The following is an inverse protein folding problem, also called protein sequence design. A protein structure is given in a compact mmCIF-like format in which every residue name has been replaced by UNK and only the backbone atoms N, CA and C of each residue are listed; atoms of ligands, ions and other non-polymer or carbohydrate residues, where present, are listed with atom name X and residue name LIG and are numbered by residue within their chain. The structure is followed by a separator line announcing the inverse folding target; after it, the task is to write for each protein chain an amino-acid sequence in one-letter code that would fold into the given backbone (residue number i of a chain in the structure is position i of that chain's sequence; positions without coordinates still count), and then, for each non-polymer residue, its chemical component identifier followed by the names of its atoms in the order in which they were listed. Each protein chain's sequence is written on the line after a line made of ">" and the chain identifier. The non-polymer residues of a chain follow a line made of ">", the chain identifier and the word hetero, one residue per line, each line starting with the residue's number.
data_IF_424172689925
#
_entry.id   IF_424172689925
#
_cell.length_a   1.000
_cell.length_b   1.000
_cell.length_c   1.000
_cell.angle_alpha   90.00
_cell.angle_beta   90.00
_cell.angle_gamma   90.00
#
_symmetry.space_group_name_H-M   'P 1'
#
loop_
_entity.id
_entity.type
_entity.pdbx_description
1 polymer ?
#
# COMPACT_ATOMS: atom_id res chain seq x y z
N UNK A 1 22.77 16.62 16.00
CA UNK A 1 21.93 15.73 15.86
C UNK A 1 21.17 16.10 15.00
N UNK A 2 21.03 15.27 13.98
CA UNK A 2 19.86 15.41 12.80
C UNK A 2 18.28 15.69 13.55
N UNK A 3 17.78 16.68 12.54
CA UNK A 3 16.60 17.08 13.16
C UNK A 3 15.50 15.49 13.26
N UNK A 4 15.04 15.63 14.46
CA UNK A 4 14.01 14.51 14.99
C UNK A 4 12.97 14.13 13.68
N UNK A 5 13.71 13.13 13.21
CA UNK A 5 12.91 11.86 11.80
C UNK A 5 11.57 11.95 12.61
N UNK A 6 10.49 11.93 12.09
CA UNK A 6 9.08 11.71 12.62
C UNK A 6 8.93 10.15 13.03
N UNK A 7 8.56 9.44 13.46
CA UNK A 7 8.41 8.00 13.38
C UNK A 7 7.23 7.44 11.96
N UNK A 8 7.59 6.13 11.88
CA UNK A 8 6.47 5.87 11.16
C UNK A 8 5.77 4.83 11.85
N UNK A 9 4.64 4.74 11.67
CA UNK A 9 3.20 4.12 12.61
C UNK A 9 2.98 2.86 11.43
N UNK A 10 2.54 2.07 12.57
CA UNK A 10 2.52 0.69 11.75
C UNK A 10 1.24 0.34 12.56
N UNK A 11 0.25 -0.15 11.85
CA UNK A 11 -1.17 -0.38 12.51
C UNK A 11 -1.36 -2.03 12.79
N UNK A 12 -1.48 -2.08 13.72
CA UNK A 12 -1.75 -3.80 14.02
C UNK A 12 -2.84 -4.89 13.12
N UNK A 13 -3.93 -4.06 12.55
CA UNK A 13 -4.77 -4.82 11.57
C UNK A 13 -5.64 -5.28 12.57
N UNK A 14 -6.28 -6.53 12.25
CA UNK A 14 -6.69 -7.58 12.57
C UNK A 14 -6.55 -7.72 13.90
N UNK A 15 -6.79 -7.62 15.12
CA UNK A 15 -6.03 -8.83 16.28
C UNK A 15 -6.49 -9.86 16.33
N UNK A 16 -7.15 -10.73 15.53
CA UNK A 16 -7.48 -11.94 15.13
C UNK A 16 -6.91 -12.96 14.68
N UNK A 17 -5.83 -11.76 13.18
CA UNK A 17 -5.16 -12.77 12.08
C UNK A 17 -3.77 -12.61 12.79
N UNK A 18 -2.91 -12.60 11.41
CA UNK A 18 -1.24 -12.65 11.53
C UNK A 18 -0.79 -11.15 11.74
N UNK A 19 -1.66 -9.95 11.96
CA UNK A 19 -0.95 -8.73 11.78
C UNK A 19 -0.51 -8.76 12.92
N UNK A 20 -0.64 -8.70 13.69
CA UNK A 20 0.13 -8.46 15.49
C UNK A 20 1.91 -9.27 15.19
N UNK A 21 1.10 -10.44 14.89
CA UNK A 21 2.51 -12.15 14.99
C UNK A 21 3.56 -11.49 13.92
N UNK A 22 3.21 -11.09 12.44
CA UNK A 22 4.25 -10.52 11.65
C UNK A 22 4.87 -9.11 12.06
N UNK A 23 4.41 -8.61 12.89
CA UNK A 23 5.25 -7.23 13.41
C UNK A 23 6.23 -7.64 14.15
N UNK A 24 5.58 -8.65 15.19
CA UNK A 24 6.37 -9.28 16.31
C UNK A 24 8.20 -9.72 15.49
N UNK A 25 7.60 -10.81 14.57
CA UNK A 25 8.48 -11.29 13.78
C UNK A 25 9.50 -10.77 12.73
N UNK A 26 8.73 -9.31 12.15
CA UNK A 26 9.77 -8.45 11.54
C UNK A 26 10.51 -7.72 12.45
N UNK A 27 10.02 -7.29 13.90
CA UNK A 27 10.94 -6.72 14.51
C UNK A 27 12.56 -7.76 14.87
N UNK A 28 11.87 -8.95 15.63
CA UNK A 28 12.70 -9.63 15.62
C UNK A 28 13.64 -9.87 14.38
N UNK A 29 13.41 -10.12 13.21
CA UNK A 29 14.05 -10.31 12.04
C UNK A 29 15.44 -9.00 11.64
N UNK A 30 14.47 -8.21 11.75
CA UNK A 30 15.09 -6.96 11.29
C UNK A 30 14.60 -5.72 12.46
N UNK A 31 15.79 -5.81 13.38
CA UNK A 31 15.24 -4.46 14.28
C UNK A 31 15.87 -3.52 14.13
N UNK A 32 16.69 -3.03 13.01
CA UNK A 32 17.16 -1.70 12.46
C UNK A 32 16.23 -1.45 12.22
N UNK A 33 15.08 -2.02 10.91
CA UNK A 33 13.96 -1.45 10.35
C UNK A 33 13.26 -0.81 11.02
N UNK A 34 12.76 -0.87 12.59
CA UNK A 34 12.01 -0.77 13.43
C UNK A 34 13.16 0.44 14.55
N UNK A 35 13.95 1.16 13.93
CA UNK A 35 14.46 2.23 14.46
C UNK A 35 13.75 3.28 14.24
N UNK A 36 12.76 3.99 15.01
CA UNK A 36 12.23 5.19 14.97
C UNK A 36 10.95 5.01 14.74
N UNK A 37 10.43 3.60 14.89
CA UNK A 37 8.54 3.17 14.41
C UNK A 37 8.32 3.24 15.76
N UNK A 38 6.48 3.36 15.74
CA UNK A 38 5.26 2.97 16.79
C UNK A 38 4.70 2.39 16.25
N UNK A 39 4.62 1.16 16.92
CA UNK A 39 3.57 0.45 16.67
C UNK A 39 1.97 0.80 17.20
N UNK A 40 0.87 1.31 16.38
CA UNK A 40 -0.63 1.55 16.53
C UNK A 40 -1.28 0.57 16.99
N UNK A 41 -1.96 0.12 17.88
CA UNK A 41 -2.59 -0.63 18.22
C UNK A 41 -3.12 -1.18 20.24
N UNK A 42 -3.55 -2.15 20.62
CA UNK A 42 -3.45 -2.75 21.99
C UNK A 42 -2.60 -3.55 22.50
N UNK A 43 -2.33 -3.15 23.59
CA UNK A 43 -0.79 -3.96 23.72
C UNK A 43 -1.00 -5.54 24.33
N UNK A 44 -2.28 -5.24 24.71
CA UNK A 44 -2.37 -6.53 25.22
C UNK A 44 -2.78 -7.63 24.16
N UNK A 45 -2.64 -7.04 22.91
CA UNK A 45 -2.83 -7.91 21.14
C UNK A 45 -1.28 -8.09 21.01
N UNK A 46 -0.30 -7.09 21.25
CA UNK A 46 0.66 -6.99 21.08
C UNK A 46 1.91 -7.87 22.24
N UNK A 47 1.23 -8.00 23.15
CA UNK A 47 1.90 -9.10 24.63
C UNK A 47 1.48 -10.21 24.01
N UNK A 48 0.18 -10.68 23.53
CA UNK A 48 0.00 -11.74 22.83
C UNK A 48 0.69 -12.54 21.52
N UNK A 49 1.00 -11.67 20.71
CA UNK A 49 1.35 -11.55 19.34
C UNK A 49 2.73 -12.19 20.16
N UNK A 50 3.49 -11.30 20.61
CA UNK A 50 4.88 -11.80 21.35
C UNK A 50 5.37 -12.98 22.05
N UNK A 51 3.72 -13.64 22.73
CA UNK A 51 4.24 -14.67 23.47
C UNK A 51 4.06 -15.71 22.62
N UNK A 52 3.30 -15.91 21.38
CA UNK A 52 3.37 -16.58 20.35
C UNK A 52 4.42 -17.10 19.43
N UNK A 53 5.03 -15.92 19.46
CA UNK A 53 6.11 -16.03 18.23
C UNK A 53 7.94 -15.89 19.04
N UNK A 54 7.69 -15.70 20.46
CA UNK A 54 8.88 -15.61 20.89
C UNK A 54 9.10 -16.29 22.23
N UNK A 55 8.07 -16.63 22.50
CA UNK A 55 7.55 -17.73 23.72
C UNK A 55 8.49 -17.06 25.06
N UNK A 56 7.83 -15.52 25.28
CA UNK A 56 8.22 -14.98 26.04
C UNK A 56 7.56 -13.12 26.14
N UNK A 57 6.74 -12.74 27.65
CA UNK A 57 6.58 -11.94 27.56
C UNK A 57 7.15 -10.57 26.58
N UNK A 58 6.47 -9.33 25.89
CA UNK A 58 7.04 -7.97 26.17
C UNK A 58 7.75 -7.48 27.22
N UNK A 59 9.09 -7.08 27.33
CA UNK A 59 10.00 -6.53 29.13
C UNK A 59 9.36 -5.15 28.02
N UNK A 60 9.86 -3.92 28.44
CA UNK A 60 10.06 -2.84 28.51
C UNK A 60 11.61 -2.94 27.77
N UNK A 61 12.37 -3.38 27.86
CA UNK A 61 13.49 -3.34 27.25
C UNK A 61 13.44 -3.87 25.42
N UNK A 62 13.00 -4.53 25.14
CA UNK A 62 12.34 -4.84 23.90
C UNK A 62 12.29 -3.67 23.07
N UNK A 63 12.23 -2.65 23.22
CA UNK A 63 12.49 -1.38 21.99
C UNK A 63 11.44 -1.78 21.15
N UNK A 64 10.38 -2.50 21.79
CA UNK A 64 9.13 -1.71 20.27
C UNK A 64 8.02 -1.05 21.40
N UNK A 65 7.82 0.10 20.84
CA UNK A 65 6.99 0.94 21.23
C UNK A 65 5.42 0.79 20.80
N UNK A 66 4.71 0.87 21.57
CA UNK A 66 3.66 0.61 21.71
C UNK A 66 2.36 1.74 21.97
N UNK A 67 1.75 2.72 20.82
CA UNK A 67 0.94 3.25 21.02
C UNK A 67 -0.86 2.92 21.38
N UNK A 68 -1.12 3.05 22.75
CA UNK A 68 -2.36 1.96 22.98
C UNK A 68 -3.57 3.24 22.07
N UNK A 69 -4.21 2.50 21.56
CA UNK A 69 -5.72 2.81 21.07
C UNK A 69 -6.72 2.27 21.29
N UNK A 70 -8.01 2.89 21.74
CA UNK A 70 -9.54 2.77 22.46
C UNK A 70 -8.85 2.46 24.14
N UNK A 71 -9.83 1.90 24.32
CA UNK A 71 -10.12 0.98 25.70
C UNK A 71 -9.00 0.14 26.34
N UNK A 72 -8.09 -0.54 26.77
CA UNK A 72 -7.16 -1.20 27.18
C UNK A 72 -8.20 -2.71 27.14
N UNK A 73 -7.73 -3.79 26.25
CA UNK A 73 -8.31 -4.53 26.35
C UNK A 73 -7.74 -5.73 27.73
N UNK A 74 -8.77 -6.31 28.47
CA UNK A 74 -8.25 -7.57 29.52
C UNK A 74 -7.87 -8.89 28.37
N UNK A 75 -7.19 -9.51 28.96
CA UNK A 75 -6.94 -10.80 28.26
C UNK A 75 -8.00 -11.87 27.78
N UNK A 76 -8.90 -11.30 28.92
CA UNK A 76 -10.25 -12.01 28.43
C UNK A 76 -11.20 -11.40 27.55
N UNK A 77 -10.97 -10.50 27.03
CA UNK A 77 -11.62 -10.08 26.14
C UNK A 77 -10.80 -9.57 24.72
N UNK A 78 -9.55 -10.49 24.65
CA UNK A 78 -9.28 -10.65 23.67
C UNK A 78 -9.89 -11.25 22.21
N UNK A 79 -10.12 -11.03 21.22
CA UNK A 79 -10.95 -11.64 20.22
C UNK A 79 -9.81 -13.21 19.62
N UNK A 80 -10.74 -14.27 19.36
CA UNK A 80 -10.14 -15.34 19.54
C UNK A 80 -9.07 -15.34 18.11
N UNK A 81 -7.77 -16.27 17.80
CA UNK A 81 -7.42 -16.13 16.74
C UNK A 81 -8.21 -16.83 15.50
N UNK A 82 -8.27 -16.10 14.51
CA UNK A 82 -9.23 -16.90 13.30
C UNK A 82 -10.28 -16.59 13.16
N UNK A 83 -11.33 -15.99 14.15
CA UNK A 83 -12.00 -15.68 14.38
C UNK A 83 -12.79 -14.01 13.86
N UNK A 84 -13.78 -13.75 12.99
CA UNK A 84 -14.34 -12.97 12.56
C UNK A 84 -15.02 -12.28 14.01
N UNK A 85 -14.66 -10.63 14.81
CA UNK A 85 -15.07 -10.50 15.34
C UNK A 85 -15.46 -8.74 15.60
N UNK A 86 -16.27 -8.11 15.90
CA UNK A 86 -16.79 -7.02 16.13
C UNK A 86 -15.75 -5.80 16.61
N UNK A 87 -14.69 -6.81 18.04
CA UNK A 87 -13.25 -6.57 18.54
C UNK A 87 -12.64 -5.88 17.78
N UNK A 88 -12.11 -6.71 17.09
CA UNK A 88 -10.93 -7.03 16.31
C UNK A 88 -10.75 -5.63 15.38
N UNK A 89 -12.35 -5.65 14.51
CA UNK A 89 -12.50 -4.47 13.60
C UNK A 89 -12.77 -3.74 13.68
N UNK A 90 -13.15 -2.86 15.60
CA UNK A 90 -12.94 -1.96 16.13
C UNK A 90 -11.42 -1.83 15.99
N UNK A 91 -10.68 -2.42 16.83
CA UNK A 91 -9.45 -2.21 16.80
C UNK A 91 -8.74 -1.49 15.43
N UNK A 92 -8.89 -2.43 14.89
CA UNK A 92 -8.46 -2.15 13.27
C UNK A 92 -9.02 -0.33 13.07
N UNK A 93 -10.40 -0.28 12.75
CA UNK A 93 -10.24 1.09 12.74
C UNK A 93 -10.09 2.31 13.86
N UNK A 94 -9.67 1.74 14.80
CA UNK A 94 -9.22 3.20 16.20
C UNK A 94 -7.66 3.33 15.50
N UNK A 95 -6.67 2.01 15.34
CA UNK A 95 -5.35 2.32 14.84
C UNK A 95 -5.28 3.25 13.57
N UNK A 96 -6.11 2.75 12.10
CA UNK A 96 -6.22 3.47 11.20
C UNK A 96 -6.58 5.14 11.17
N UNK A 97 -7.17 5.00 12.05
CA UNK A 97 -7.69 6.76 12.62
C UNK A 97 -6.58 7.45 13.22
N UNK A 98 -6.20 6.37 14.03
CA UNK A 98 -4.94 7.38 15.22
C UNK A 98 -3.67 7.69 14.13
N UNK A 99 -3.11 6.82 13.18
CA UNK A 99 -2.19 6.82 12.49
C UNK A 99 -2.19 7.84 11.66
N UNK A 100 -3.74 7.67 10.92
CA UNK A 100 -4.09 9.20 9.83
C UNK A 100 -3.85 10.43 10.30
N UNK A 101 -4.86 9.75 11.48
CA UNK A 101 -4.67 11.46 11.93
C UNK A 101 -3.40 12.37 12.23
N UNK A 102 -2.52 11.51 12.88
CA UNK A 102 -0.95 11.84 12.84
C UNK A 102 -0.59 12.26 11.83
N UNK A 103 -0.38 11.30 11.21
CA UNK A 103 0.12 11.54 9.69
C UNK A 103 -0.77 13.03 8.94
N UNK A 104 -1.47 13.18 9.28
CA UNK A 104 -1.99 14.49 8.76
C UNK A 104 -1.61 15.78 9.37
N UNK A 105 -1.36 15.58 10.72
CA UNK A 105 -0.94 16.25 11.57
C UNK A 105 0.65 16.47 11.72
N UNK A 106 1.43 15.76 10.52
CA UNK A 106 2.45 15.54 10.33
C UNK A 106 3.29 15.29 11.61
N UNK A 107 2.56 14.22 12.35
CA UNK A 107 3.55 13.62 13.75
C UNK A 107 4.31 12.43 13.33
N UNK A 108 3.91 11.75 12.46
CA UNK A 108 4.12 10.37 11.74
C UNK A 108 4.68 10.77 10.28
N UNK A 109 5.79 10.18 9.86
CA UNK A 109 6.49 10.57 8.53
C UNK A 109 5.75 9.35 7.17
N UNK A 110 4.98 8.14 7.81
CA UNK A 110 4.46 7.43 7.00
C UNK A 110 4.02 6.16 8.10
N UNK A 111 2.82 5.64 7.42
CA UNK A 111 1.80 4.64 7.92
C UNK A 111 1.84 3.38 7.01
N UNK A 112 2.86 2.44 7.87
CA UNK A 112 2.68 0.96 7.60
C UNK A 112 1.33 0.13 7.83
N UNK A 113 0.79 -0.23 7.12
CA UNK A 113 -0.94 -1.06 7.66
C UNK A 113 -0.51 -2.55 7.54
N UNK A 114 -0.89 -3.56 8.76
CA UNK A 114 -0.98 -5.00 8.92
C UNK A 114 -2.26 -5.17 7.94
N UNK A 115 -2.55 -6.33 7.41
CA UNK A 115 -4.09 -6.62 7.44
C UNK A 115 -4.61 -6.58 8.16
N UNK A 116 -6.53 -6.25 7.42
CA UNK A 116 -7.79 -6.26 8.44
C UNK A 116 -8.63 -6.71 7.79
N UNK A 117 -9.58 -7.00 8.18
CA UNK A 117 -10.90 -8.25 7.62
C UNK A 117 -11.97 -7.26 7.80
N UNK A 118 -12.40 -7.43 6.41
CA UNK A 118 -13.57 -6.13 5.62
C UNK A 118 -14.79 -7.12 6.60
N UNK A 119 -15.07 -7.88 6.73
CA UNK A 119 -16.42 -8.21 7.23
C UNK A 119 -16.11 -7.93 8.80
N UNK A 120 -15.41 -8.09 9.68
CA UNK A 120 -14.96 -7.49 11.18
C UNK A 120 -14.97 -6.21 11.24
N UNK A 121 -14.58 -5.24 9.95
CA UNK A 121 -15.02 -3.80 10.06
C UNK A 121 -16.61 -3.26 10.00
N UNK A 122 -17.12 -4.19 9.24
CA UNK A 122 -18.76 -4.16 8.95
C UNK A 122 -19.32 -4.03 10.42
N UNK A 123 -18.90 -5.41 11.07
CA UNK A 123 -19.95 -5.73 12.09
C UNK A 123 -19.48 -4.85 13.23
N UNK A 124 -18.24 -4.31 13.18
CA UNK A 124 -17.57 -3.04 14.13
C UNK A 124 -18.62 -1.85 13.83
N UNK A 125 -18.84 -1.88 12.80
CA UNK A 125 -19.93 -0.86 12.60
C UNK A 125 -19.40 0.35 11.77
N UNK A 126 -17.85 -0.10 11.12
CA UNK A 126 -17.10 0.74 10.38
C UNK A 126 -18.18 1.19 9.04
N UNK A 127 -18.38 2.49 8.15
CA UNK A 127 -18.93 2.22 6.92
C UNK A 127 -17.87 1.97 5.84
N UNK A 128 -16.89 1.93 5.92
CA UNK A 128 -15.81 1.59 4.83
C UNK A 128 -15.56 0.43 4.88
N UNK A 129 -15.31 -0.46 3.25
CA UNK A 129 -14.57 -1.81 2.72
C UNK A 129 -13.40 -2.11 3.06
N UNK A 130 -12.65 -0.91 3.58
CA UNK A 130 -11.02 -1.29 3.55
C UNK A 130 -10.19 -0.59 4.34
N UNK A 131 -9.00 -0.48 3.61
CA UNK A 131 -8.05 0.53 4.21
C UNK A 131 -8.48 1.78 3.54
N UNK A 132 -7.79 1.54 2.23
CA UNK A 132 -7.87 2.37 1.55
C UNK A 132 -8.95 3.79 1.21
N UNK A 133 -10.46 3.06 1.29
CA UNK A 133 -11.36 4.22 1.30
C UNK A 133 -11.54 5.21 2.92
N UNK A 134 -10.95 4.04 3.91
CA UNK A 134 -11.06 4.99 5.22
C UNK A 134 -10.03 6.01 4.89
N UNK A 135 -8.60 5.55 4.82
CA UNK A 135 -8.20 6.19 4.86
C UNK A 135 -7.93 8.05 3.79
N UNK A 136 -8.38 7.53 2.45
CA UNK A 136 -8.87 8.44 1.30
C UNK A 136 -9.74 9.29 2.10
N UNK A 137 -10.91 8.88 2.76
CA UNK A 137 -12.10 9.26 3.12
C UNK A 137 -11.68 10.53 4.57
N UNK A 138 -10.71 9.83 5.48
CA UNK A 138 -10.29 10.68 6.88
C UNK A 138 -9.20 11.84 5.85
N UNK A 139 -8.39 11.39 4.99
CA UNK A 139 -7.91 12.56 4.32
C UNK A 139 -8.61 13.79 3.77
N UNK A 140 -9.60 13.45 2.82
CA UNK A 140 -10.19 14.20 2.04
C UNK A 140 -11.01 15.16 3.22
N UNK A 141 -11.95 14.54 4.38
CA UNK A 141 -12.59 15.10 5.42
C UNK A 141 -11.21 16.23 6.24
N UNK A 142 -10.08 16.00 6.38
CA UNK A 142 -9.05 16.92 7.05
C UNK A 142 -8.49 17.97 6.06
N UNK A 143 -8.76 18.01 4.97
CA UNK A 143 -8.62 18.79 3.54
C UNK A 143 -9.46 19.32 3.03
N UNK A 144 -10.53 19.42 3.67
CA UNK A 144 -12.30 20.19 3.29
C UNK A 144 -12.00 19.33 1.65
N UNK A 145 -12.22 18.50 1.31
CA UNK A 145 -12.34 17.70 0.15
C UNK A 145 -13.31 16.96 0.15
N UNK A 146 -14.03 16.65 -1.39
CA UNK A 146 -14.91 15.46 -1.30
C UNK A 146 -13.72 14.26 -1.47
N UNK A 147 -14.26 13.14 -1.62
CA UNK A 147 -13.95 11.34 -2.02
C UNK A 147 -13.04 11.77 -3.18
N UNK A 148 -14.27 12.15 -4.08
CA UNK A 148 -13.74 12.63 -5.68
C UNK A 148 -12.62 13.81 -6.08
N UNK A 149 -12.59 14.32 -5.20
CA UNK A 149 -11.42 15.51 -4.97
C UNK A 149 -10.37 15.12 -4.64
N UNK A 150 -9.95 13.91 -4.07
CA UNK A 150 -8.76 13.46 -3.55
C UNK A 150 -8.49 11.99 -4.30
N UNK A 151 -8.71 12.12 -5.33
CA UNK A 151 -8.53 10.49 -6.32
C UNK A 151 -7.28 9.66 -5.36
N UNK A 152 -7.36 8.44 -5.16
CA UNK A 152 -6.25 7.39 -4.74
C UNK A 152 -5.95 6.42 -5.60
N UNK A 153 -4.58 5.50 -5.91
CA UNK A 153 -4.46 4.96 -6.98
C UNK A 153 -3.27 3.70 -6.53
N UNK A 154 -3.62 2.56 -6.50
CA UNK A 154 -2.47 1.82 -6.02
C UNK A 154 -1.45 1.00 -6.67
N UNK A 155 -0.53 1.36 -6.45
CA UNK A 155 0.81 0.56 -7.18
C UNK A 155 1.07 -0.77 -6.09
N UNK A 156 1.37 -1.70 -7.01
CA UNK A 156 2.15 -2.73 -6.44
C UNK A 156 3.55 -2.44 -6.65
N UNK A 157 4.89 -2.95 -5.77
CA UNK A 157 6.25 -2.98 -6.03
C UNK A 157 7.00 -4.04 -5.42
N UNK A 158 7.95 -4.30 -6.02
CA UNK A 158 8.74 -5.13 -5.48
C UNK A 158 10.18 -4.13 -6.07
N UNK A 159 11.00 -4.69 -5.91
CA UNK A 159 12.34 -4.60 -5.82
C UNK A 159 12.98 -4.32 -7.47
N UNK A 160 12.17 -5.07 -8.21
CA UNK A 160 12.73 -4.86 -9.76
C UNK A 160 11.69 -4.65 -10.64
N UNK A 161 10.28 -4.36 -9.92
CA UNK A 161 8.90 -3.75 -10.98
C UNK A 161 7.66 -3.32 -10.02
N UNK A 162 7.56 -1.43 -10.67
CA UNK A 162 6.13 -0.96 -10.11
C UNK A 162 5.69 -1.30 -10.79
N UNK A 163 4.23 -1.47 -10.83
CA UNK A 163 3.40 -1.45 -11.71
C UNK A 163 1.87 -0.02 -10.75
N UNK A 164 1.60 0.19 -11.34
CA UNK A 164 0.41 1.48 -10.88
C UNK A 164 -1.09 0.99 -12.14
N UNK A 165 -2.28 0.79 -11.29
CA UNK A 165 -3.24 0.62 -11.88
C UNK A 165 -4.43 1.53 -12.37
N UNK A 166 -4.85 1.56 -13.66
CA UNK A 166 -5.96 2.62 -13.67
C UNK A 166 -7.28 2.17 -13.48
N UNK A 167 -7.84 0.75 -13.22
CA UNK A 167 -8.87 0.00 -12.65
C UNK A 167 -8.50 -1.14 -11.89
N UNK A 168 -9.27 -1.31 -10.40
CA UNK A 168 -9.10 -2.31 -9.79
C UNK A 168 -10.28 -3.11 -9.21
N UNK A 169 -10.51 -3.73 -8.78
CA UNK A 169 -11.07 -4.52 -7.73
C UNK A 169 -12.85 -4.77 -8.42
N UNK A 170 -13.15 -4.66 -9.97
CA UNK A 170 -14.29 -4.86 -10.69
C UNK A 170 -14.07 -5.69 -12.04
N UNK A 171 -15.48 -6.66 -12.05
CA UNK A 171 -15.41 -7.15 -13.32
C UNK A 171 -14.88 -7.18 -14.03
N UNK A 172 -14.08 -7.77 -14.83
CA UNK A 172 -13.37 -7.38 -16.43
C UNK A 172 -13.99 -6.29 -17.23
N UNK A 173 -15.89 -6.77 -17.34
CA UNK A 173 -15.97 -5.77 -18.38
C UNK A 173 -16.24 -4.54 -17.82
N UNK A 174 -16.43 -4.46 -16.32
CA UNK A 174 -16.69 -3.08 -16.36
C UNK A 174 -15.69 -2.44 -16.16
N UNK A 175 -14.17 -2.95 -15.99
CA UNK A 175 -12.79 -2.19 -16.06
C UNK A 175 -12.65 -1.53 -17.51
N UNK A 176 -13.21 -2.23 -18.18
CA UNK A 176 -13.07 -1.82 -19.93
C UNK A 176 -13.50 -0.38 -20.03
N UNK A 177 -14.73 -0.16 -19.47
CA UNK A 177 -15.94 0.75 -19.34
C UNK A 177 -15.17 1.85 -19.07
N UNK A 178 -14.09 2.14 -17.53
CA UNK A 178 -13.77 2.63 -16.67
C UNK A 178 -12.37 3.24 -17.74
N UNK A 179 -11.92 2.55 -18.68
CA UNK A 179 -10.82 2.98 -19.31
C UNK A 179 -11.28 4.12 -20.12
N UNK A 180 -10.84 5.62 -19.86
CA UNK A 180 -11.16 6.43 -20.24
C UNK A 180 -9.86 7.37 -20.40
N UNK A 181 -9.95 8.29 -21.13
CA UNK A 181 -9.00 9.57 -21.75
C UNK A 181 -8.26 10.07 -19.74
N UNK A 182 -9.57 10.35 -19.47
CA UNK A 182 -9.78 11.09 -18.30
C UNK A 182 -8.86 10.40 -16.78
N UNK A 183 -9.55 9.05 -16.57
CA UNK A 183 -8.63 7.69 -15.68
C UNK A 183 -7.56 7.72 -15.80
N UNK A 184 -7.41 7.44 -17.01
CA UNK A 184 -5.69 6.98 -17.20
C UNK A 184 -4.65 8.23 -17.34
N UNK A 185 -5.27 9.78 -17.42
CA UNK A 185 -4.63 10.58 -17.48
C UNK A 185 -4.64 11.48 -15.89
N UNK A 186 -5.69 11.11 -15.22
CA UNK A 186 -5.58 11.40 -13.45
C UNK A 186 -4.48 10.38 -13.39
N UNK A 187 -4.35 8.76 -13.49
CA UNK A 187 -3.25 7.91 -13.07
C UNK A 187 -1.90 8.21 -13.22
N UNK A 188 -1.94 9.09 -14.64
CA UNK A 188 -0.72 9.57 -14.79
C UNK A 188 -0.12 10.54 -14.12
N UNK A 189 -0.74 11.65 -13.49
CA UNK A 189 -0.61 12.57 -12.59
C UNK A 189 -0.61 12.25 -11.53
N UNK A 190 -1.19 11.33 -10.56
CA UNK A 190 -1.30 10.95 -9.49
C UNK A 190 0.29 10.13 -9.51
N UNK A 191 0.78 9.17 -10.61
CA UNK A 191 2.04 8.01 -10.19
C UNK A 191 3.35 9.24 -10.30
N UNK A 192 2.71 10.56 -11.94
CA UNK A 192 4.08 11.40 -11.66
C UNK A 192 4.59 11.91 -10.28
N UNK A 193 3.59 12.30 -9.81
CA UNK A 193 3.82 13.50 -8.65
C UNK A 193 4.18 12.64 -7.43
N UNK A 194 3.71 11.63 -7.01
CA UNK A 194 4.03 10.34 -6.01
C UNK A 194 5.73 9.97 -6.88
N UNK A 195 6.25 9.84 -7.46
CA UNK A 195 7.36 9.27 -7.78
C UNK A 195 8.27 10.69 -8.28
N UNK A 196 8.17 11.32 -8.34
CA UNK A 196 8.52 12.56 -8.10
C UNK A 196 9.29 13.43 -6.54
N UNK A 197 7.80 13.25 -6.41
CA UNK A 197 8.10 13.81 -4.84
C UNK A 197 8.61 12.80 -3.74
N UNK A 198 9.18 11.57 -3.54
CA UNK A 198 9.68 10.61 -3.52
C UNK A 198 11.22 10.40 -4.23
N UNK A 199 11.61 10.75 -5.51
CA UNK A 199 12.80 10.41 -5.09
C UNK A 199 13.57 12.02 -6.32
N UNK A 200 12.97 12.96 -6.24
CA UNK A 200 13.10 14.75 -6.59
C UNK A 200 13.21 14.46 -8.23
N UNK A 201 13.09 13.60 -8.78
CA UNK A 201 13.39 13.73 -10.02
C UNK A 201 12.05 12.65 -10.68
N UNK A 202 12.04 13.62 -12.08
CA UNK A 202 10.69 13.16 -12.68
C UNK A 202 10.78 11.74 -13.30
N UNK A 203 9.93 10.71 -13.17
CA UNK A 203 9.96 9.48 -13.67
C UNK A 203 9.47 9.52 -15.12
N UNK A 204 10.40 8.45 -15.84
CA UNK A 204 10.24 8.09 -16.82
C UNK A 204 8.44 6.62 -16.42
N UNK A 205 7.41 6.88 -17.36
CA UNK A 205 6.33 6.55 -17.50
C UNK A 205 5.91 5.56 -18.50
N UNK A 206 5.78 4.32 -18.21
CA UNK A 206 5.42 3.41 -19.29
C UNK A 206 4.11 3.29 -19.20
N UNK A 207 3.35 3.07 -20.16
CA UNK A 207 1.71 3.05 -20.22
C UNK A 207 1.32 1.47 -21.40
N UNK A 208 1.01 0.52 -20.49
CA UNK A 208 0.72 -0.73 -21.35
C UNK A 208 -0.85 -0.65 -22.31
N UNK A 209 -0.37 -1.47 -23.57
CA UNK A 209 -2.09 -1.37 -24.09
C UNK A 209 -2.98 -2.10 -23.38
N UNK A 210 -3.79 -2.26 -23.72
CA UNK A 210 -4.58 -2.91 -23.19
C UNK A 210 -4.78 -4.18 -23.98
N UNK A 211 -5.31 -4.31 -25.50
CA UNK A 211 -5.54 -5.04 -26.65
C UNK A 211 -3.74 -6.05 -26.95
N UNK A 212 -4.09 -6.89 -27.48
CA UNK A 212 -2.75 -7.88 -27.66
C UNK A 212 -2.28 -6.76 -28.49
N UNK A 213 -0.48 -7.03 -28.57
CA UNK A 213 0.48 -6.25 -29.32
C UNK A 213 -0.78 -4.36 -29.56
N UNK A 214 -0.51 -4.32 -28.53
CA UNK A 214 -1.35 -2.75 -28.32
C UNK A 214 -2.27 -2.42 -29.50
N UNK A 215 -3.07 -3.41 -30.06
CA UNK A 215 -4.05 -3.12 -30.92
C UNK A 215 -3.59 -3.41 -32.20
N UNK A 216 -2.51 -3.50 -32.84
CA UNK A 216 -1.70 -3.29 -34.08
C UNK A 216 -2.34 -2.95 -34.76
N UNK A 217 -1.79 -1.50 -34.42
CA UNK A 217 -2.63 -0.73 -35.58
C UNK A 217 -4.06 -0.36 -35.80
N UNK A 218 -4.77 -0.63 -34.74
CA UNK A 218 -6.67 -1.00 -34.82
C UNK A 218 -7.05 -2.69 -35.24
N UNK A 219 -6.58 -3.36 -36.03
CA UNK A 219 -6.53 -4.87 -36.19
C UNK A 219 -7.36 -5.50 -35.28
N UNK A 220 -6.73 -5.18 -33.64
CA UNK A 220 -7.02 -6.07 -32.71
C UNK A 220 -7.86 -5.22 -31.78
N UNK A 221 -8.39 -3.98 -31.66
CA UNK A 221 -9.04 -2.86 -30.95
C UNK A 221 -8.42 -1.62 -31.56
N UNK A 222 -9.55 -0.48 -30.77
CA UNK A 222 -9.17 1.15 -31.06
C UNK A 222 -8.49 1.44 -29.26
N UNK A 223 -8.95 1.29 -28.78
CA UNK A 223 -8.64 1.29 -27.51
C UNK A 223 -7.56 2.07 -27.29
N UNK A 224 -6.17 1.67 -27.72
CA UNK A 224 -5.08 2.19 -28.14
C UNK A 224 -5.44 3.97 -29.10
N UNK A 225 -6.09 3.47 -29.81
CA UNK A 225 -5.63 4.66 -30.83
C UNK A 225 -6.84 5.89 -30.18
N UNK A 226 -7.95 5.58 -29.62
CA UNK A 226 -9.19 5.72 -29.74
C UNK A 226 -8.90 6.74 -28.04
N UNK A 227 -8.36 5.69 -27.19
CA UNK A 227 -8.37 6.27 -25.52
C UNK A 227 -6.96 6.71 -24.74
N UNK A 228 -5.66 5.54 -25.24
CA UNK A 228 -4.63 5.03 -24.17
C UNK A 228 -3.69 6.12 -24.83
N UNK A 229 -3.73 6.51 -26.19
CA UNK A 229 -2.76 7.33 -27.38
C UNK A 229 -3.11 8.66 -26.45
N UNK A 230 -4.13 9.44 -27.00
CA UNK A 230 -4.67 10.26 -26.42
C UNK A 230 -4.57 11.06 -25.05
N UNK A 231 -4.36 9.94 -24.06
CA UNK A 231 -3.80 10.50 -22.54
C UNK A 231 -2.58 10.30 -21.95
N UNK A 232 -1.74 9.76 -23.26
CA UNK A 232 -0.38 9.75 -23.22
C UNK A 232 -0.12 11.08 -23.90
N UNK A 233 -0.55 11.76 -25.08
CA UNK A 233 -0.52 12.94 -25.21
C UNK A 233 -1.07 14.18 -24.55
N UNK A 234 -2.14 14.13 -24.29
CA UNK A 234 -2.09 14.97 -23.21
C UNK A 234 -0.97 14.82 -21.80
N UNK A 235 -0.84 13.93 -21.44
CA UNK A 235 0.01 13.90 -20.08
C UNK A 235 1.31 14.73 -20.78
N UNK A 236 1.60 14.44 -22.06
CA UNK A 236 3.00 15.23 -22.59
C UNK A 236 2.97 16.13 -22.49
N UNK A 237 1.81 16.83 -22.91
CA UNK A 237 1.35 18.74 -22.70
C UNK A 237 2.15 19.08 -21.75
N UNK A 238 1.40 18.44 -20.29
CA UNK A 238 1.86 18.31 -19.07
C UNK A 238 3.16 18.35 -18.43
N UNK A 239 4.09 18.25 -19.68
CA UNK A 239 5.67 18.03 -19.60
C UNK A 239 6.01 16.77 -18.43
N UNK A 240 4.86 15.69 -18.51
CA UNK A 240 5.27 14.19 -18.17
C UNK A 240 6.12 13.57 -18.85
N UNK A 241 6.91 12.72 -18.59
CA UNK A 241 7.85 12.02 -19.48
C UNK A 241 6.95 10.46 -19.24
N UNK A 242 6.50 10.19 -20.09
CA UNK A 242 5.18 9.28 -20.37
C UNK A 242 5.64 8.95 -22.08
N UNK A 243 5.85 7.46 -22.14
CA UNK A 243 5.70 6.67 -23.87
C UNK A 243 4.88 5.35 -23.82
N UNK A 244 4.53 5.03 -24.82
CA UNK A 244 3.15 4.14 -24.96
C UNK A 244 2.19 4.36 -26.37
N UNK A 245 1.78 3.93 -26.26
CA UNK A 245 1.28 2.53 -25.63
C UNK A 245 1.94 1.09 -26.31
N UNK A 246 2.37 0.49 -24.85
CA UNK A 246 3.47 -0.51 -25.21
C UNK A 246 2.72 -2.09 -25.04
N UNK A 247 3.24 -2.93 -25.65
CA UNK A 247 2.96 -4.25 -26.26
C UNK A 247 2.45 -4.79 -24.69
N UNK A 248 1.26 -5.16 -23.94
CA UNK A 248 1.22 -5.40 -22.63
C UNK A 248 1.78 -6.64 -21.88
N UNK A 249 2.42 -8.03 -23.32
CA UNK A 249 3.10 -8.96 -22.83
C UNK A 249 4.82 -8.45 -22.80
N UNK A 250 5.30 -7.74 -23.11
CA UNK A 250 6.77 -7.37 -23.06
C UNK A 250 6.58 -6.10 -22.68
N UNK A 251 6.25 -5.04 -22.16
CA UNK A 251 6.03 -3.94 -21.49
C UNK A 251 7.25 -4.02 -19.83
N UNK A 252 6.55 -4.94 -19.25
CA UNK A 252 7.17 -5.37 -17.94
C UNK A 252 8.49 -5.54 -17.83
N UNK A 253 8.88 -6.81 -18.64
CA UNK A 253 10.58 -7.07 -19.35
C UNK A 253 11.03 -6.00 -19.13
N UNK A 254 10.64 -4.39 -19.63
CA UNK A 254 11.61 -3.40 -20.36
C UNK A 254 11.68 -2.87 -18.99
N UNK A 255 10.85 -3.04 -18.12
CA UNK A 255 10.83 -2.18 -17.02
C UNK A 255 11.36 -2.95 -15.63
N UNK A 256 11.51 -3.70 -15.82
CA UNK A 256 12.09 -5.10 -14.93
C UNK A 256 13.89 -4.30 -14.46
N UNK A 257 13.94 -3.84 -13.30
CA UNK A 257 15.51 -3.64 -12.91
C UNK A 257 16.02 -5.31 -12.50
N UNK A 258 17.04 -5.39 -13.42
CA UNK A 258 17.76 -6.87 -13.64
C UNK A 258 19.21 -6.52 -12.96
N UNK A 259 19.55 -7.41 -12.21
CA UNK A 259 21.24 -7.16 -11.74
C UNK A 259 21.82 -5.95 -11.55
N UNK A 260 20.97 -5.13 -10.17
CA UNK A 260 21.47 -4.07 -10.16
C UNK A 260 21.35 -2.69 -11.30
N UNK A 261 20.76 -3.12 -12.56
CA UNK A 261 20.81 -1.62 -13.61
C UNK A 261 19.43 -1.89 -13.71
N UNK A 262 18.82 -0.28 -13.24
CA UNK A 262 17.51 0.23 -13.76
C UNK A 262 16.69 -0.70 -15.11
N UNK A 263 15.45 -0.93 -14.79
CA UNK A 263 14.58 -0.69 -16.03
C UNK A 263 14.49 0.54 -16.91
N UNK A 264 14.31 0.24 -18.85
CA UNK A 264 14.20 1.36 -19.18
C UNK A 264 13.02 2.50 -19.07
N UNK A 265 11.65 1.58 -17.80
CA UNK A 265 11.14 2.69 -17.15
C UNK A 265 10.94 2.83 -16.14
N UNK A 266 10.66 3.79 -15.24
CA UNK A 266 10.60 3.81 -13.78
C UNK A 266 9.24 3.07 -13.19
N UNK A 267 7.95 2.90 -14.04
CA UNK A 267 6.69 2.63 -13.19
C UNK A 267 5.91 2.44 -14.70
N UNK A 268 5.31 1.30 -14.68
CA UNK A 268 4.80 0.51 -15.84
C UNK A 268 2.81 1.11 -15.41
N UNK A 269 2.15 1.43 -16.21
CA UNK A 269 0.59 1.73 -15.63
C UNK A 269 0.00 1.04 -16.96
N UNK A 270 -0.84 -0.33 -15.55
CA UNK A 270 -1.54 -0.92 -16.32
C UNK A 270 -2.98 -0.66 -16.67
N UNK A 271 -3.80 -1.49 -17.55
CA UNK A 271 -5.08 -0.93 -17.64
C UNK A 271 -5.93 -1.58 -16.54
N UNK A 272 -5.72 -3.09 -16.08
CA UNK A 272 -7.04 -3.46 -15.20
C UNK A 272 -5.72 -4.43 -14.22
N UNK A 273 -6.71 -4.84 -13.24
CA UNK A 273 -5.96 -5.61 -12.10
C UNK A 273 -4.97 -6.39 -12.28
N UNK A 274 -5.47 -7.55 -12.87
CA UNK A 274 -4.39 -8.94 -13.13
C UNK A 274 -3.42 -8.27 -14.37
N UNK A 275 -3.36 -7.34 -14.94
CA UNK A 275 -2.47 -6.72 -16.32
C UNK A 275 -1.17 -6.45 -15.23
N UNK A 276 -1.24 -5.69 -13.86
CA UNK A 276 -0.50 -5.11 -13.55
C UNK A 276 0.18 -5.95 -12.47
N UNK A 277 -0.54 -6.72 -11.84
CA UNK A 277 -0.30 -7.65 -10.21
C UNK A 277 0.44 -8.87 -10.99
N UNK A 278 -0.39 -9.34 -11.62
CA UNK A 278 1.01 -11.08 -12.26
C UNK A 278 2.21 -10.46 -12.87
N UNK A 279 2.52 -10.04 -13.28
CA UNK A 279 3.91 -9.44 -13.35
C UNK A 279 4.96 -9.25 -12.34
N UNK A 280 4.19 -8.27 -11.09
CA UNK A 280 4.89 -7.98 -9.89
C UNK A 280 5.17 -9.34 -9.13
N UNK A 281 3.63 -9.94 -8.52
CA UNK A 281 3.18 -10.74 -8.13
C UNK A 281 4.28 -12.55 -8.33
N UNK A 282 4.80 -12.64 -9.85
CA UNK A 282 5.62 -13.40 -10.77
C UNK A 282 7.07 -13.41 -10.50
N UNK A 283 7.58 -12.26 -9.92
CA UNK A 283 8.62 -12.17 -9.36
C UNK A 283 8.70 -12.51 -7.72
N UNK A 284 8.19 -12.33 -6.84
CA UNK A 284 7.95 -12.58 -5.91
C UNK A 284 6.85 -11.99 -4.97
N UNK A 285 6.21 -13.02 -4.85
CA UNK A 285 4.53 -12.41 -4.14
C UNK A 285 5.09 -11.67 -2.29
N UNK A 286 6.07 -12.73 -1.75
CA UNK A 286 6.56 -12.34 -0.42
C UNK A 286 7.29 -11.11 -0.45
N UNK A 287 7.51 -10.26 -1.56
CA UNK A 287 8.36 -9.09 -1.81
C UNK A 287 7.83 -7.80 -2.13
N UNK A 288 6.37 -8.21 -2.79
CA UNK A 288 5.49 -7.47 -2.73
C UNK A 288 4.90 -6.73 -2.15
N UNK A 289 5.20 -5.43 -2.19
CA UNK A 289 4.60 -4.15 -1.57
C UNK A 289 3.14 -3.37 -2.25
N UNK A 290 2.11 -3.36 -1.66
CA UNK A 290 0.91 -2.61 -1.81
C UNK A 290 0.94 -0.97 -1.10
N UNK A 291 1.05 -0.09 -2.20
CA UNK A 291 1.18 1.52 -1.62
C UNK A 291 0.10 2.47 -2.28
N UNK A 292 -0.91 3.20 -1.64
CA UNK A 292 -1.68 3.93 -1.94
C UNK A 292 -1.35 5.30 -2.28
N UNK A 293 -1.05 5.93 -3.70
CA UNK A 293 -0.64 6.96 -4.07
C UNK A 293 -1.69 7.74 -4.15
N UNK A 294 -1.64 9.12 -4.15
CA UNK A 294 -2.22 10.51 -4.12
C UNK A 294 -2.66 10.48 -2.21
N UNK A 295 -2.74 9.97 -1.53
CA UNK A 295 -2.89 10.08 -0.08
C UNK A 295 -1.60 11.28 0.31
N UNK A 296 -1.84 12.66 1.06
CA UNK A 296 -1.22 13.35 1.73
C UNK A 296 0.06 13.25 2.32
N UNK A 297 0.57 11.77 2.49
CA UNK A 297 1.14 10.93 3.63
C UNK A 297 1.55 9.71 2.71
N UNK A 298 2.37 9.16 3.19
CA UNK A 298 2.89 8.11 2.76
C UNK A 298 2.48 6.88 3.30
N UNK A 299 1.51 5.83 2.36
CA UNK A 299 1.18 4.53 2.68
C UNK A 299 1.88 3.03 1.99
N UNK A 300 2.34 2.56 2.58
CA UNK A 300 2.31 1.07 2.39
C UNK A 300 2.19 -0.04 3.17
N UNK A 301 1.80 -1.42 2.84
CA UNK A 301 1.19 -2.44 2.91
C UNK A 301 1.82 -3.93 2.58
N UNK A 302 1.62 -4.91 3.05
CA UNK A 302 1.91 -6.20 2.47
C UNK A 302 0.89 -6.58 1.63
N UNK A 303 1.26 -7.61 0.89
CA UNK A 303 0.21 -7.57 -0.10
C UNK A 303 -0.42 -9.12 0.05
N UNK A 304 -0.56 -9.11 1.76
CA UNK A 304 -1.36 -10.44 1.89
C UNK A 304 -2.20 -10.52 2.73
N UNK A 305 -3.55 -11.16 2.93
CA UNK A 305 -4.66 -10.76 4.00
C UNK A 305 -3.83 -11.67 5.30
N UNK A 306 -5.43 -11.44 6.12
CA UNK A 306 -5.22 -11.79 7.41
C UNK A 306 -4.92 -13.05 7.78
N UNK A 307 -4.66 -14.28 6.82
CA UNK A 307 -4.85 -15.51 7.15
C UNK A 307 -5.01 -16.46 8.42
N UNK A 308 -5.91 -16.23 8.46
CA UNK A 308 -6.31 -16.76 9.63
C UNK A 308 -6.32 -17.91 10.40
N UNK A 309 -6.40 -18.89 8.76
CA UNK A 309 -5.36 -20.11 9.22
C UNK A 309 -4.13 -20.32 10.07
N UNK A 310 -3.43 -19.19 9.73
CA UNK A 310 -1.89 -19.35 10.20
C UNK A 310 -1.87 -18.50 11.83
N UNK A 311 -2.92 -18.24 12.01
CA UNK A 311 -3.18 -16.91 13.35
C UNK A 311 -3.06 -17.52 14.32
N UNK A 312 -2.27 -17.26 15.35
CA UNK A 312 -2.16 -17.85 16.40
C UNK A 312 -0.73 -18.97 16.79
N UNK A 313 0.14 -19.26 15.44
CA UNK A 313 0.71 -20.60 15.46
C UNK A 313 2.11 -19.95 15.18
N UNK A 314 2.27 -18.53 15.25
CA UNK A 314 3.78 -18.26 15.06
C UNK A 314 4.46 -18.66 13.63
N UNK A 315 3.60 -19.02 13.08
CA UNK A 315 4.25 -19.52 11.43
C UNK A 315 4.10 -18.45 9.86
N UNK A 316 3.13 -17.52 9.89
CA UNK A 316 2.70 -16.37 9.49
C UNK A 316 4.71 -15.82 8.99
N UNK A 317 4.75 -15.77 7.04
CA UNK A 317 6.01 -15.06 7.13
C UNK A 317 6.13 -13.16 7.72
N UNK A 318 7.13 -12.67 7.49
CA UNK A 318 7.10 -11.49 7.87
C UNK A 318 8.04 -10.58 6.49
N UNK A 319 8.20 -11.19 5.72
CA UNK A 319 9.09 -10.68 4.85
C UNK A 319 8.46 -9.42 4.33
N UNK A 320 6.77 -9.36 3.33
CA UNK A 320 5.96 -8.42 2.53
C UNK A 320 6.19 -7.47 3.96
N UNK A 321 5.64 -7.57 5.55
CA UNK A 321 5.74 -6.56 5.99
C UNK A 321 7.29 -5.79 6.60
N UNK A 322 8.30 -6.33 6.19
CA UNK A 322 9.41 -5.95 6.41
C UNK A 322 9.97 -4.85 4.87
N UNK A 323 9.64 -5.57 4.36
CA UNK A 323 9.55 -4.78 2.57
C UNK A 323 8.35 -3.59 2.65
N UNK A 324 7.38 -3.82 3.40
CA UNK A 324 6.57 -2.62 3.26
C UNK A 324 7.14 -1.37 3.90
N UNK A 325 7.87 -2.13 5.52
CA UNK A 325 8.15 -0.93 5.85
C UNK A 325 9.76 -0.48 5.43
N UNK A 326 10.38 -1.03 4.74
CA UNK A 326 11.68 -0.53 3.91
C UNK A 326 11.28 0.19 2.71
N UNK A 327 9.75 0.06 2.25
CA UNK A 327 9.48 1.01 0.75
C UNK A 327 8.92 2.28 1.65
N UNK A 328 8.46 2.48 2.77
CA UNK A 328 7.89 3.73 3.84
C UNK A 328 9.01 4.50 4.27
N UNK A 329 10.14 3.62 4.61
CA UNK A 329 11.50 4.69 4.60
C UNK A 329 11.71 5.13 3.33
N UNK A 330 12.38 4.38 2.37
CA UNK A 330 12.49 5.12 0.61
C UNK A 330 11.32 5.99 0.13
N UNK A 331 10.26 5.92 0.43
CA UNK A 331 9.34 7.06 0.05
C UNK A 331 9.45 8.21 0.81
N UNK A 332 9.58 8.30 2.20
CA UNK A 332 10.01 9.25 2.96
C UNK A 332 11.26 10.25 2.90
N UNK A 333 12.40 9.44 2.67
CA UNK A 333 13.47 10.14 2.41
C UNK A 333 13.67 10.98 1.77
N UNK A 334 12.80 10.87 0.16
CA UNK A 334 12.55 11.79 -1.09
C UNK A 334 11.99 13.29 -0.62
N UNK A 335 10.81 13.01 -0.10
CA UNK A 335 10.04 14.03 0.84
C UNK A 335 10.76 15.29 1.61
N UNK A 336 11.28 16.31 1.03
CA UNK A 336 11.63 17.23 1.84
C UNK A 336 10.53 17.68 3.24
N UNK A 337 11.03 18.34 4.20
CA UNK A 337 10.52 19.05 5.00
C UNK A 337 9.39 20.13 4.52
N UNK A 338 8.12 20.09 4.41
CA UNK A 338 7.01 20.28 4.12
C UNK A 338 6.89 20.44 2.74
N UNK A 339 7.12 19.60 2.33
CA UNK A 339 6.31 18.51 0.90
C UNK A 339 4.71 17.82 0.80
#
# INVERSE_FOLDING_TARGET
>A
MPADKKPIAITVGDAAGIGPEIIVKAFLQSPEQFHNCIVVGDKAVMDRAWQVVADRPITAQAGLLVQQVGSPLTPAQLPAFGEISAVAGRLAADSITWATQSALRGEVSAIVTAPLHKEALSLAGVKFPGHTEMLQALAAQHLGKTIAQLPVRMMLANRELKTVLVTIHQPLRQALDAITVDNILETLRITHNAELGSTGRAPHLAVAGLNPHAGEGGLMGREEIDTIAPAIQRAKAEGMTVSGPYAPDTVFMRARAEHGQPGAFDVVVAMYHDQGLIPVKYLGVEQGVNITLGLPFVRTSPDHGTAFDLAGKGLADASSLIEALAMARRLTLGRGPGA
#
